data_IF_974754059652
#
_entry.id   IF_974754059652
#
_cell.length_a   1.000
_cell.length_b   1.000
_cell.length_c   1.000
_cell.angle_alpha   90.00
_cell.angle_beta   90.00
_cell.angle_gamma   90.00
#
_symmetry.space_group_name_H-M   'P 1'
#
loop_
_entity.id
_entity.type
_entity.pdbx_description
1 polymer ?
#
# COMPACT_ATOMS: atom_id res chain seq x y z
N UNK A 1 18.46 -17.73 -2.67
CA UNK A 1 17.81 -16.81 -1.89
C UNK A 1 18.70 -16.79 -0.58
N UNK A 2 19.18 -17.78 -0.30
CA UNK A 2 20.47 -17.93 0.81
C UNK A 2 21.90 -17.26 0.99
N UNK A 3 21.62 -16.04 0.57
CA UNK A 3 23.21 -15.00 0.43
C UNK A 3 23.88 -15.23 -1.18
N UNK A 4 23.50 -16.34 -2.03
CA UNK A 4 24.46 -16.65 -3.33
C UNK A 4 24.48 -15.78 -4.23
N UNK A 5 23.24 -14.75 -4.34
CA UNK A 5 23.19 -13.56 -5.22
C UNK A 5 23.66 -12.19 -4.58
N UNK A 6 25.07 -11.83 -4.67
CA UNK A 6 25.60 -11.45 -3.94
C UNK A 6 25.69 -9.87 -4.64
N UNK A 7 24.54 -9.49 -4.58
CA UNK A 7 24.32 -8.35 -5.88
C UNK A 7 23.92 -6.99 -4.86
N UNK A 8 24.01 -6.11 -4.73
CA UNK A 8 23.86 -4.89 -3.55
C UNK A 8 22.35 -4.82 -3.97
N UNK A 9 21.79 -4.93 -5.30
CA UNK A 9 20.49 -4.97 -5.24
C UNK A 9 19.30 -5.75 -4.68
N UNK A 10 20.02 -6.39 -4.32
CA UNK A 10 18.99 -7.79 -3.51
C UNK A 10 19.36 -7.67 -1.66
N UNK A 11 20.41 -6.78 -1.75
CA UNK A 11 20.60 -6.49 -0.04
C UNK A 11 20.79 -5.56 0.70
N UNK A 12 19.38 -4.27 -0.29
CA UNK A 12 19.67 -2.52 -0.10
C UNK A 12 20.21 -2.79 2.20
N UNK A 13 20.93 -1.77 2.38
CA UNK A 13 21.90 -1.20 3.32
C UNK A 13 20.94 -0.50 3.77
N UNK A 14 19.91 -0.08 3.31
CA UNK A 14 19.34 1.34 3.87
C UNK A 14 18.02 1.33 4.61
N UNK A 15 17.17 0.03 4.01
CA UNK A 15 15.47 0.03 4.66
C UNK A 15 15.57 -1.70 4.12
N UNK A 16 14.90 -1.86 4.69
CA UNK A 16 14.52 -3.55 5.11
C UNK A 16 13.50 -3.98 3.92
N UNK A 17 13.82 -4.71 2.73
CA UNK A 17 12.79 -4.54 1.36
C UNK A 17 12.46 -6.45 1.25
N UNK A 18 13.11 -6.90 2.54
CA UNK A 18 12.96 -8.77 2.74
C UNK A 18 13.47 -9.30 1.29
N UNK A 19 12.02 -9.97 0.70
CA UNK A 19 12.20 -10.69 -0.44
C UNK A 19 11.80 -9.78 -1.92
N UNK A 20 11.59 -8.85 -1.32
CA UNK A 20 10.76 -8.06 -2.40
C UNK A 20 11.47 -6.90 -3.41
N UNK A 21 13.12 -6.66 -2.88
CA UNK A 21 14.02 -5.75 -3.28
C UNK A 21 14.05 -4.51 -3.29
N UNK A 22 12.11 -4.03 -3.36
CA UNK A 22 11.95 -2.89 -3.07
C UNK A 22 11.19 -2.83 -1.98
N UNK A 23 11.34 -1.59 -1.16
CA UNK A 23 11.18 -1.08 0.21
C UNK A 23 9.52 -0.99 0.54
N UNK A 24 9.17 -0.24 -0.81
CA UNK A 24 7.87 0.47 -1.18
C UNK A 24 6.81 -0.85 -1.36
N UNK A 25 7.19 -1.57 -1.81
CA UNK A 25 6.33 -3.35 -2.67
C UNK A 25 6.66 -4.04 -1.21
N UNK A 26 7.76 -3.84 -0.49
CA UNK A 26 7.14 -4.73 0.73
C UNK A 26 6.86 -4.37 2.20
N UNK A 27 6.42 -3.16 1.94
CA UNK A 27 5.77 -2.41 2.92
C UNK A 27 4.18 -2.16 2.43
N UNK A 28 3.96 -1.96 0.96
CA UNK A 28 2.07 -2.43 0.76
C UNK A 28 1.89 -3.48 1.07
N UNK A 29 3.39 -4.80 1.16
CA UNK A 29 2.48 -6.12 1.65
C UNK A 29 1.92 -6.25 3.03
N UNK A 30 3.13 -5.47 3.47
CA UNK A 30 2.59 -5.33 5.17
C UNK A 30 1.08 -4.45 5.56
N UNK A 31 1.34 -3.63 4.77
CA UNK A 31 -0.17 -2.53 4.74
C UNK A 31 -1.28 -2.96 5.07
N UNK A 32 -1.33 -4.17 3.67
CA UNK A 32 -2.47 -5.71 4.16
C UNK A 32 -2.59 -6.51 4.59
N UNK A 33 -1.14 -6.92 5.45
CA UNK A 33 -1.32 -8.14 6.20
C UNK A 33 -1.68 -7.75 7.43
N UNK A 34 -1.37 -6.35 8.17
CA UNK A 34 -1.28 -5.64 9.88
C UNK A 34 -2.90 -5.85 9.79
N UNK A 35 -3.51 -5.09 8.85
CA UNK A 35 -4.77 -4.78 9.53
C UNK A 35 -6.12 -6.27 9.51
N UNK A 36 -5.65 -7.12 8.46
CA UNK A 36 -6.46 -8.34 8.80
C UNK A 36 -5.77 -8.99 9.54
N UNK A 37 -4.56 -8.85 10.52
CA UNK A 37 -4.11 -10.12 11.46
C UNK A 37 -4.86 -9.32 12.66
N UNK A 38 -5.29 -7.67 12.62
CA UNK A 38 -5.59 -7.03 13.96
C UNK A 38 -6.96 -7.24 13.96
N UNK A 39 -7.76 -7.52 12.64
CA UNK A 39 -9.37 -8.02 12.61
C UNK A 39 -9.21 -9.75 13.25
N UNK A 40 -8.22 -10.31 12.77
CA UNK A 40 -8.50 -11.65 13.27
C UNK A 40 -8.21 -11.72 14.92
N UNK A 41 -7.28 -11.14 15.25
CA UNK A 41 -6.84 -11.20 17.03
C UNK A 41 -7.98 -10.65 17.41
N UNK A 42 -8.86 -9.55 17.20
CA UNK A 42 -9.76 -9.06 17.57
C UNK A 42 -11.22 -10.49 17.81
N UNK A 43 -11.12 -10.87 16.67
CA UNK A 43 -12.62 -11.86 16.37
C UNK A 43 -12.09 -12.78 17.56
N UNK A 44 -10.44 -13.40 17.72
CA UNK A 44 -10.12 -14.63 18.24
C UNK A 44 -10.21 -14.64 19.76
N UNK A 45 -10.06 -12.86 19.80
CA UNK A 45 -9.42 -12.59 21.23
C UNK A 45 -7.46 -12.59 21.48
N UNK A 46 -7.12 -12.59 23.02
CA UNK A 46 -6.13 -12.46 23.14
C UNK A 46 -5.33 -14.05 22.97
N UNK A 47 -4.44 -13.70 21.38
CA UNK A 47 -3.09 -14.30 21.44
C UNK A 47 -1.94 -14.43 21.17
N UNK A 48 -1.29 -14.48 21.96
CA UNK A 48 0.50 -14.01 22.14
C UNK A 48 0.88 -14.62 20.79
N UNK A 49 0.61 -15.64 19.96
CA UNK A 49 1.56 -15.49 18.63
C UNK A 49 1.20 -14.59 17.94
N UNK A 50 -0.81 -14.27 17.82
CA UNK A 50 -0.82 -13.03 16.85
C UNK A 50 -0.50 -11.96 17.20
N UNK A 51 0.03 -11.35 18.35
CA UNK A 51 -0.19 -10.12 19.22
C UNK A 51 1.94 -10.35 18.58
N UNK A 52 2.75 -11.12 18.65
CA UNK A 52 4.25 -11.26 18.21
C UNK A 52 3.89 -11.05 16.99
N UNK A 53 2.92 -12.05 16.02
CA UNK A 53 3.10 -11.33 14.55
C UNK A 53 3.38 -10.28 14.01
N UNK A 54 2.04 -9.34 14.61
CA UNK A 54 1.85 -8.27 14.66
C UNK A 54 2.89 -6.89 14.99
N UNK A 55 3.49 -7.40 16.20
CA UNK A 55 4.58 -6.33 16.45
C UNK A 55 6.15 -6.58 15.61
N UNK A 56 6.12 -7.96 15.22
CA UNK A 56 7.53 -8.58 13.77
C UNK A 56 6.79 -7.45 12.95
N UNK A 57 5.79 -8.00 12.25
CA UNK A 57 4.91 -7.41 11.49
C UNK A 57 5.02 -5.51 11.04
N UNK A 58 5.09 -4.73 12.22
CA UNK A 58 4.95 -3.53 12.29
C UNK A 58 6.27 -2.95 12.57
N UNK A 59 7.37 -3.31 13.23
CA UNK A 59 8.71 -3.43 13.28
C UNK A 59 9.26 -3.74 11.67
N UNK A 60 9.03 -4.39 11.12
CA UNK A 60 9.25 -4.79 9.64
C UNK A 60 8.93 -3.50 8.56
N UNK A 61 7.67 -3.22 9.07
CA UNK A 61 7.18 -2.22 8.58
C UNK A 61 7.41 -0.61 8.67
N UNK A 62 8.12 -0.36 9.43
CA UNK A 62 9.18 0.60 10.12
C UNK A 62 10.42 0.88 9.18
N UNK A 63 10.87 -0.26 9.19
CA UNK A 63 12.41 -0.16 8.89
C UNK A 63 12.40 -1.01 7.43
N UNK A 64 11.03 -1.04 6.94
CA UNK A 64 10.76 -0.64 5.38
C UNK A 64 10.83 0.82 4.99
N UNK A 65 11.53 1.91 5.80
CA UNK A 65 10.93 3.06 5.69
C UNK A 65 9.99 3.77 4.35
N UNK A 66 9.28 3.09 4.06
CA UNK A 66 8.22 4.07 2.81
C UNK A 66 7.14 4.89 3.88
N UNK A 67 7.29 6.24 3.76
CA UNK A 67 6.78 7.26 4.21
C UNK A 67 4.87 7.15 3.68
N UNK A 68 5.10 6.98 2.26
CA UNK A 68 3.84 6.95 1.52
C UNK A 68 2.89 5.24 2.30
N UNK A 69 3.38 4.60 2.44
CA UNK A 69 3.24 3.58 3.33
C UNK A 69 2.38 4.02 4.87
N UNK A 70 3.50 4.98 5.30
CA UNK A 70 3.23 4.91 6.60
C UNK A 70 1.80 5.89 6.87
N UNK A 71 1.40 6.76 5.42
CA UNK A 71 -0.18 7.63 5.97
C UNK A 71 -0.64 6.59 5.60
N UNK A 72 -0.84 5.92 4.68
CA UNK A 72 -1.52 4.99 4.28
C UNK A 72 -1.87 3.87 5.20
N UNK A 73 -1.21 3.07 6.01
CA UNK A 73 -1.54 2.26 6.88
C UNK A 73 -2.11 2.76 7.94
N UNK A 74 -1.67 3.91 7.96
CA UNK A 74 -2.06 5.14 9.52
C UNK A 74 -3.86 5.45 8.96
N UNK A 75 -3.92 6.12 7.78
CA UNK A 75 -5.47 6.44 7.80
C UNK A 75 -5.87 5.06 7.56
N UNK A 76 -6.07 3.97 6.76
CA UNK A 76 -6.46 3.14 6.61
C UNK A 76 -6.69 2.40 8.47
N UNK A 77 -6.28 2.16 9.00
CA UNK A 77 -6.01 2.11 10.59
C UNK A 77 -7.02 2.52 10.95
N UNK A 78 -6.89 4.29 10.84
CA UNK A 78 -7.93 5.12 11.82
C UNK A 78 -9.21 4.90 11.50
N UNK A 79 -9.54 4.73 9.98
CA UNK A 79 -10.78 4.39 9.70
C UNK A 79 -11.48 3.31 9.78
N UNK A 80 -10.18 1.92 10.02
CA UNK A 80 -10.65 1.06 10.38
C UNK A 80 -11.27 0.94 11.99
N UNK A 81 -10.49 1.75 13.01
CA UNK A 81 -10.89 1.83 14.26
C UNK A 81 -12.20 2.64 14.61
N UNK A 82 -12.38 3.69 13.55
CA UNK A 82 -13.64 4.62 13.81
C UNK A 82 -14.71 3.72 13.22
N UNK A 83 -14.73 2.67 12.27
CA UNK A 83 -15.55 1.73 12.33
C UNK A 83 -16.09 0.30 12.92
N UNK A 84 -14.61 -0.06 13.60
CA UNK A 84 -14.93 -1.00 14.93
C UNK A 84 -15.76 -0.13 15.98
N UNK A 85 -15.24 1.17 16.43
CA UNK A 85 -15.78 2.08 17.46
C UNK A 85 -17.73 2.04 17.41
N UNK A 86 -17.42 2.73 16.26
CA UNK A 86 -19.23 2.56 16.06
C UNK A 86 -20.21 1.90 15.80
N UNK A 87 -19.45 0.28 16.21
CA UNK A 87 -19.89 -1.01 15.96
C UNK A 87 -19.81 -1.54 16.87
N UNK A 88 -19.50 -0.77 17.93
CA UNK A 88 -18.97 -1.46 19.61
C UNK A 88 -18.32 -2.59 19.82
N UNK A 89 -17.42 -2.27 19.07
CA UNK A 89 -16.49 -4.11 18.74
C UNK A 89 -15.56 -3.97 19.49
N UNK A 90 -14.58 -2.45 19.90
CA UNK A 90 -13.57 -2.07 20.66
C UNK A 90 -14.31 -0.81 20.95
N UNK A 91 -12.88 -0.45 22.10
CA UNK A 91 -13.39 0.80 23.20
C UNK A 91 -12.77 1.91 21.82
N UNK A 92 -13.38 3.42 22.48
CA UNK A 92 -13.09 4.61 22.12
C UNK A 92 -11.42 4.76 22.55
N UNK A 93 -11.14 4.06 23.59
CA UNK A 93 -9.60 4.19 23.93
C UNK A 93 -8.67 3.46 23.15
N UNK A 94 -9.19 2.75 22.65
CA UNK A 94 -8.15 1.74 21.51
C UNK A 94 -7.62 3.30 20.29
N UNK A 95 -7.91 4.03 19.93
CA UNK A 95 -7.59 5.51 19.29
C UNK A 95 -6.43 5.86 19.98
N UNK A 96 -6.36 6.19 20.87
CA UNK A 96 -5.14 6.90 21.78
C UNK A 96 -4.20 5.70 21.90
N UNK A 97 -4.50 4.61 21.87
CA UNK A 97 -3.14 3.17 21.54
C UNK A 97 -2.67 4.08 20.43
N UNK A 98 -3.74 3.75 18.70
CA UNK A 98 -2.97 4.01 17.50
C UNK A 98 -2.17 5.29 17.62
N UNK A 99 -2.88 6.54 18.06
CA UNK A 99 -2.29 7.84 18.11
C UNK A 99 -1.03 7.75 18.88
N UNK A 100 -0.87 6.98 20.00
CA UNK A 100 0.77 6.99 20.93
C UNK A 100 1.58 6.47 20.27
N UNK A 101 1.40 5.07 19.19
CA UNK A 101 2.07 3.87 18.41
C UNK A 101 2.04 4.76 17.42
N UNK A 102 1.53 5.69 16.69
CA UNK A 102 1.93 6.52 15.64
C UNK A 102 3.45 7.50 15.84
N UNK A 103 2.79 7.98 17.24
CA UNK A 103 3.84 8.94 18.25
C UNK A 103 4.72 8.06 18.16
N UNK A 104 5.27 7.50 19.10
CA UNK A 104 6.37 6.20 19.18
C UNK A 104 7.29 5.98 17.63
N UNK A 105 6.48 5.61 16.64
CA UNK A 105 7.00 5.40 15.61
C UNK A 105 7.48 6.71 14.70
N UNK A 106 6.89 8.04 14.99
CA UNK A 106 7.64 9.17 14.58
C UNK A 106 8.80 9.51 15.19
N UNK A 107 8.89 9.37 16.89
CA UNK A 107 9.81 9.62 17.50
C UNK A 107 11.15 8.88 17.33
N UNK A 108 10.80 7.45 17.28
CA UNK A 108 11.78 6.01 16.62
C UNK A 108 12.58 6.55 15.91
N UNK A 109 11.46 7.09 14.47
CA UNK A 109 11.99 7.53 13.80
C UNK A 109 12.92 8.77 13.73
N UNK A 110 12.66 9.67 14.52
CA UNK A 110 13.40 10.82 14.84
C UNK A 110 14.76 10.29 16.01
N UNK A 111 14.22 9.95 16.96
CA UNK A 111 15.51 9.98 17.45
C UNK A 111 16.85 9.23 17.29
N UNK A 112 16.70 8.41 16.87
CA UNK A 112 17.96 7.68 15.81
C UNK A 112 18.96 8.10 14.99
N UNK A 113 18.42 9.43 15.03
CA UNK A 113 19.27 10.65 14.11
C UNK A 113 20.84 10.31 14.00
N UNK A 114 21.64 9.43 14.89
CA UNK A 114 23.21 9.31 14.23
C UNK A 114 23.20 7.91 13.75
N UNK A 115 22.37 7.31 13.78
CA UNK A 115 22.62 5.55 12.99
C UNK A 115 21.24 6.19 11.52
N UNK A 116 20.39 7.21 11.81
CA UNK A 116 19.00 7.25 10.70
C UNK A 116 20.53 8.99 10.32
N UNK A 117 21.28 9.42 10.50
CA UNK A 117 21.43 10.80 9.63
C UNK A 117 22.87 10.11 8.38
N UNK A 118 23.77 9.29 8.74
CA UNK A 118 24.21 9.14 7.86
C UNK A 118 23.57 7.97 6.60
N UNK A 119 22.54 7.84 6.89
CA UNK A 119 21.19 7.34 6.13
C UNK A 119 20.27 7.90 5.37
N UNK A 120 20.09 9.21 6.41
CA UNK A 120 19.06 10.17 6.34
C UNK A 120 19.49 11.35 5.00
N UNK A 121 21.23 11.24 4.59
CA UNK A 121 21.83 11.96 3.92
C UNK A 121 21.66 11.61 2.98
N UNK A 122 22.29 10.01 2.85
CA UNK A 122 21.70 9.79 1.25
C UNK A 122 20.10 9.03 0.95
N UNK A 123 19.49 9.12 1.81
CA UNK A 123 18.11 8.74 1.73
C UNK A 123 17.40 9.82 1.27
N UNK A 124 17.74 11.14 1.93
CA UNK A 124 17.30 12.58 1.52
C UNK A 124 17.61 12.68 0.15
N UNK A 125 18.90 12.53 -0.16
CA UNK A 125 19.56 12.48 -0.85
C UNK A 125 18.42 11.42 -2.74
N UNK A 126 18.48 10.16 -2.23
CA UNK A 126 17.84 9.28 -2.98
C UNK A 126 16.22 9.20 -3.03
N UNK A 127 15.95 10.27 -1.85
CA UNK A 127 14.22 10.50 -1.98
C UNK A 127 13.95 11.73 -2.36
N UNK A 128 14.59 12.61 -2.56
CA UNK A 128 14.88 14.18 -3.83
C UNK A 128 14.68 13.60 -4.92
N UNK A 129 15.88 12.72 -5.15
CA UNK A 129 15.94 12.13 -6.84
C UNK A 129 14.68 11.64 -7.06
N UNK A 130 14.29 10.50 -6.48
CA UNK A 130 13.02 9.39 -6.24
C UNK A 130 11.75 10.39 -6.53
N UNK A 131 11.98 11.32 -5.33
CA UNK A 131 10.80 12.26 -6.19
C UNK A 131 10.92 13.06 -7.25
N UNK A 132 11.80 13.62 -7.71
CA UNK A 132 11.86 14.72 -8.79
C UNK A 132 11.74 13.53 -10.20
N UNK A 133 12.29 12.42 -9.97
CA UNK A 133 12.40 11.73 -11.17
C UNK A 133 11.03 10.96 -11.52
N UNK A 134 9.68 10.91 -9.86
CA UNK A 134 8.77 10.08 -10.26
C UNK A 134 7.83 11.19 -10.52
N UNK A 135 8.10 13.08 -10.60
CA UNK A 135 7.07 14.06 -10.64
C UNK A 135 7.16 14.21 -13.19
N UNK A 136 9.03 13.73 -13.18
CA UNK A 136 8.86 13.65 -14.56
C UNK A 136 8.57 12.29 -14.96
N UNK A 137 8.50 11.34 -14.23
CA UNK A 137 7.72 10.17 -14.97
C UNK A 137 6.23 10.63 -15.31
N UNK A 138 5.46 11.22 -14.16
CA UNK A 138 4.07 11.47 -14.40
C UNK A 138 4.02 12.61 -15.59
N UNK A 139 4.68 13.49 -15.76
CA UNK A 139 4.92 14.57 -16.91
C UNK A 139 4.39 13.90 -18.38
N UNK A 140 5.52 12.58 -18.26
CA UNK A 140 5.91 11.75 -19.33
C UNK A 140 3.98 11.19 -19.87
N UNK A 141 3.81 10.51 -18.93
CA UNK A 141 2.35 9.74 -18.38
C UNK A 141 1.04 10.64 -18.63
N UNK A 142 1.21 11.98 -18.21
CA UNK A 142 0.40 12.58 -18.78
C UNK A 142 0.27 13.11 -20.14
N UNK A 143 1.59 13.23 -20.78
CA UNK A 143 1.87 13.50 -21.99
C UNK A 143 1.54 12.03 -23.08
N UNK A 144 1.60 10.90 -22.63
CA UNK A 144 0.92 9.29 -23.30
C UNK A 144 -0.76 9.72 -23.15
N UNK A 145 -1.12 10.26 -21.61
CA UNK A 145 -2.43 9.91 -21.83
C UNK A 145 -3.18 11.06 -23.04
N UNK A 146 -2.91 12.31 -22.91
CA UNK A 146 -3.28 13.10 -23.72
C UNK A 146 -3.21 12.90 -25.10
N UNK A 147 -1.84 12.08 -25.48
CA UNK A 147 -1.82 11.33 -27.08
C UNK A 147 -2.76 10.23 -27.40
N UNK A 148 -3.51 9.63 -26.04
CA UNK A 148 -4.52 7.72 -26.20
C UNK A 148 -5.30 8.13 -25.61
N UNK A 149 -5.81 9.50 -25.24
CA UNK A 149 -7.15 9.25 -23.61
C UNK A 149 -8.23 8.36 -24.25
N UNK A 150 -8.35 7.72 -24.89
CA UNK A 150 -9.77 6.73 -24.72
C UNK A 150 -9.30 5.11 -24.46
N UNK A 151 -8.51 4.89 -24.69
CA UNK A 151 -7.82 3.68 -24.82
C UNK A 151 -6.75 3.45 -24.43
N UNK A 152 -5.86 4.37 -24.10
CA UNK A 152 -4.18 4.59 -24.24
C UNK A 152 -3.48 3.47 -24.87
N UNK A 153 -2.05 3.19 -24.41
CA UNK A 153 -1.45 2.99 -25.62
C UNK A 153 -1.24 1.00 -25.54
N UNK A 154 -2.11 0.48 -24.89
CA UNK A 154 -1.98 -1.13 -24.65
C UNK A 154 -1.87 -1.65 -23.17
N UNK A 155 -2.22 -2.65 -22.55
CA UNK A 155 -1.99 -3.09 -21.14
C UNK A 155 -1.07 -3.89 -21.16
N UNK A 156 0.25 -2.77 -20.26
CA UNK A 156 1.30 -3.53 -20.30
C UNK A 156 2.58 -2.55 -21.05
N UNK A 157 1.58 -2.04 -21.92
CA UNK A 157 3.22 -1.04 -22.56
C UNK A 157 3.65 0.03 -22.41
N UNK A 158 3.78 0.55 -20.67
CA UNK A 158 3.69 1.87 -20.37
C UNK A 158 5.44 2.10 -21.01
N UNK A 159 6.27 0.83 -20.35
CA UNK A 159 7.92 0.80 -20.76
C UNK A 159 8.63 1.16 -22.26
N UNK A 160 7.89 0.62 -22.93
CA UNK A 160 7.42 1.22 -24.34
C UNK A 160 7.68 2.00 -24.96
N UNK A 161 6.50 2.50 -24.62
CA UNK A 161 5.77 3.39 -25.18
C UNK A 161 6.09 4.78 -24.76
N UNK A 162 6.61 5.35 -23.37
CA UNK A 162 6.84 6.28 -22.57
C UNK A 162 7.89 6.71 -23.06
N UNK A 163 8.92 5.81 -24.06
CA UNK A 163 10.01 6.60 -24.72
C UNK A 163 9.74 7.88 -25.29
N UNK A 164 8.73 7.79 -26.31
CA UNK A 164 8.19 8.55 -27.32
C UNK A 164 7.76 10.29 -26.47
N UNK A 165 7.08 9.80 -25.31
CA UNK A 165 6.54 10.81 -24.77
C UNK A 165 7.32 11.62 -23.57
N UNK A 166 8.94 10.74 -23.27
CA UNK A 166 9.87 10.96 -21.93
C UNK A 166 10.31 12.06 -22.18
N UNK A 167 10.06 13.04 -20.70
CA UNK A 167 10.76 14.93 -21.09
C UNK A 167 12.13 14.55 -20.61
N UNK A 168 13.16 15.18 -20.94
CA UNK A 168 14.51 15.34 -21.67
C UNK A 168 15.57 15.39 -20.32
N UNK A 169 15.03 15.07 -18.83
CA UNK A 169 15.22 14.98 -17.52
C UNK A 169 15.33 13.57 -17.66
N UNK A 170 14.42 12.33 -18.42
CA UNK A 170 14.29 11.10 -18.10
C UNK A 170 15.49 10.25 -19.67
N UNK A 171 16.07 11.32 -20.07
CA UNK A 171 16.57 10.47 -21.08
C UNK A 171 17.34 9.52 -20.91
N UNK A 172 17.95 9.18 -19.93
CA UNK A 172 18.86 8.37 -19.06
C UNK A 172 18.27 7.11 -17.95
N UNK A 173 16.98 7.34 -18.18
CA UNK A 173 16.53 6.54 -16.70
C UNK A 173 15.26 5.90 -17.64
N UNK A 174 15.37 4.28 -17.77
CA UNK A 174 14.86 3.91 -17.81
C UNK A 174 13.04 3.57 -16.74
N UNK A 175 12.03 4.50 -17.22
CA UNK A 175 10.65 4.38 -16.57
C UNK A 175 9.96 2.82 -16.80
N UNK A 176 9.86 2.05 -16.18
CA UNK A 176 9.43 0.79 -16.53
C UNK A 176 7.63 0.97 -15.71
N UNK A 177 7.64 1.76 -15.07
CA UNK A 177 5.99 2.47 -14.12
C UNK A 177 6.27 3.93 -14.19
N UNK A 178 4.82 4.29 -14.47
CA UNK A 178 4.43 5.90 -13.91
C UNK A 178 4.94 5.69 -12.27
N UNK A 179 4.94 5.08 -11.38
CA UNK A 179 5.36 4.99 -9.82
C UNK A 179 4.12 5.55 -9.22
N UNK A 180 2.99 5.53 -9.83
CA UNK A 180 1.13 5.60 -10.19
C UNK A 180 0.29 4.66 -10.60
N UNK A 181 -0.04 3.82 -9.90
CA UNK A 181 -0.76 2.95 -10.66
C UNK A 181 -2.11 3.34 -11.26
N UNK A 182 -2.73 4.51 -10.95
CA UNK A 182 -3.78 5.15 -11.47
C UNK A 182 -3.38 5.35 -12.65
N UNK A 183 -2.49 6.53 -12.96
CA UNK A 183 -1.63 7.29 -14.03
C UNK A 183 -1.02 6.43 -14.97
N UNK A 184 -0.55 4.98 -14.72
CA UNK A 184 -0.16 4.26 -15.47
C UNK A 184 -1.52 3.57 -16.00
N UNK A 185 -2.85 3.15 -15.31
CA UNK A 185 -3.38 2.31 -15.97
C UNK A 185 -4.42 3.50 -16.43
N UNK A 186 -4.23 5.10 -16.83
CA UNK A 186 -4.96 5.92 -17.51
C UNK A 186 -3.65 6.06 -18.90
N UNK A 187 -2.74 5.72 -19.17
CA UNK A 187 -1.72 6.13 -19.94
C UNK A 187 -1.63 4.97 -20.51
N UNK A 188 -2.14 3.16 -20.22
CA UNK A 188 -2.15 2.23 -20.86
C UNK A 188 -3.60 1.99 -21.73
N UNK A 189 -4.41 1.79 -20.43
CA UNK A 189 -6.20 1.40 -20.91
C UNK A 189 -6.83 2.45 -20.98
N UNK A 190 -6.61 3.80 -20.82
CA UNK A 190 -7.44 5.10 -21.37
C UNK A 190 -8.08 5.81 -19.78
N UNK A 191 -8.52 6.66 -20.02
CA UNK A 191 -8.51 7.52 -18.65
C UNK A 191 -10.17 6.96 -17.75
N UNK A 192 -11.24 6.19 -18.58
CA UNK A 192 -11.79 5.81 -17.99
C UNK A 192 -11.28 4.90 -16.63
N UNK A 193 -10.10 3.82 -17.12
CA UNK A 193 -9.69 3.05 -15.83
C UNK A 193 -9.66 3.07 -15.07
N UNK A 194 -8.94 4.19 -14.40
CA UNK A 194 -8.50 4.23 -13.30
C UNK A 194 -9.78 4.80 -12.30
N UNK A 195 -10.98 5.65 -13.24
CA UNK A 195 -12.08 5.30 -12.24
C UNK A 195 -12.61 4.81 -12.31
N UNK A 196 -12.81 2.82 -13.27
CA UNK A 196 -13.61 2.45 -12.80
C UNK A 196 -12.56 1.23 -11.57
N UNK A 197 -11.41 0.87 -11.50
CA UNK A 197 -10.67 0.60 -10.66
C UNK A 197 -10.76 1.66 -8.98
N UNK A 198 -10.74 2.63 -8.91
CA UNK A 198 -11.55 3.91 -7.78
C UNK A 198 -13.01 3.11 -7.34
N UNK A 199 -13.82 3.11 -8.85
CA UNK A 199 -14.78 2.55 -8.10
C UNK A 199 -14.91 1.19 -7.70
N UNK A 200 -14.59 0.41 -8.03
CA UNK A 200 -14.40 -1.50 -7.69
C UNK A 200 -13.48 -0.97 -6.29
N UNK A 201 -12.61 -0.37 -5.90
CA UNK A 201 -12.17 -0.22 -4.89
C UNK A 201 -13.12 0.20 -4.02
N UNK A 202 -13.97 1.65 -3.91
CA UNK A 202 -14.98 1.83 -2.97
C UNK A 202 -16.33 1.03 -2.91
N UNK A 203 -16.57 0.56 -3.97
CA UNK A 203 -17.57 -0.53 -3.76
C UNK A 203 -17.03 -1.24 -2.73
N UNK A 204 -16.05 -2.32 -2.82
CA UNK A 204 -15.47 -3.38 -1.53
C UNK A 204 -15.08 -2.57 -0.55
N UNK A 205 -14.44 -1.92 -0.66
CA UNK A 205 -14.14 -0.93 0.77
C UNK A 205 -15.31 -0.69 1.80
N UNK A 206 -16.70 0.21 0.92
CA UNK A 206 -17.81 -0.05 1.49
C UNK A 206 -18.48 -1.12 2.23
N UNK A 207 -18.78 -2.23 1.13
CA UNK A 207 -19.25 -3.56 1.45
C UNK A 207 -18.26 -3.99 3.33
N UNK A 208 -16.89 -4.01 3.16
CA UNK A 208 -16.53 -4.50 4.34
C UNK A 208 -16.74 -3.97 5.33
N UNK A 209 -16.53 -2.40 5.12
CA UNK A 209 -16.96 -1.19 6.45
C UNK A 209 -18.45 -1.43 6.99
N UNK A 210 -19.50 -1.62 5.78
CA UNK A 210 -20.67 -2.23 6.54
C UNK A 210 -20.89 -3.35 7.33
N UNK A 211 -19.69 -4.56 7.34
CA UNK A 211 -19.63 -5.53 7.99
C UNK A 211 -19.01 -5.06 9.57
N UNK A 212 -19.69 -3.86 10.00
CA UNK A 212 -18.23 -2.89 11.16
C UNK A 212 -18.65 -4.03 12.45
N UNK A 213 -19.26 -5.26 12.71
CA UNK A 213 -19.36 -5.76 13.79
C UNK A 213 -18.39 -7.13 13.43
N UNK A 214 -18.08 -7.32 12.17
CA UNK A 214 -16.92 -8.59 11.61
C UNK A 214 -15.53 -7.84 11.76
N UNK A 215 -14.78 -8.46 12.06
CA UNK A 215 -13.52 -7.63 12.52
C UNK A 215 -12.71 -8.28 11.54
N UNK A 216 -12.37 -9.28 11.21
CA UNK A 216 -11.73 -9.65 9.86
C UNK A 216 -12.16 -9.18 8.34
N UNK A 217 -13.62 -8.66 8.33
CA UNK A 217 -13.63 -8.47 7.15
C UNK A 217 -13.64 -6.73 7.01
N UNK A 218 -13.78 -6.17 8.45
CA UNK A 218 -13.48 -4.90 8.45
C UNK A 218 -11.80 -4.13 8.26
N UNK A 219 -10.83 -5.67 8.76
CA UNK A 219 -9.63 -5.50 8.56
C UNK A 219 -9.13 -5.75 7.08
N UNK A 220 -9.99 -6.81 6.45
CA UNK A 220 -9.46 -6.74 5.09
C UNK A 220 -9.86 -6.08 4.14
N UNK A 221 -11.12 -4.97 4.63
CA UNK A 221 -11.35 -3.72 3.94
C UNK A 221 -10.47 -2.58 4.21
N UNK A 222 -10.03 -2.31 4.93
CA UNK A 222 -8.67 -1.26 5.99
C UNK A 222 -7.43 -2.14 5.34
N UNK A 223 -6.92 -2.86 4.66
CA UNK A 223 -5.92 -3.51 3.65
C UNK A 223 -6.55 -3.06 2.38
N UNK A 224 -7.33 -3.21 1.66
CA UNK A 224 -7.40 -2.71 0.58
C UNK A 224 -7.89 -1.69 0.20
N UNK A 225 -8.03 -0.44 1.28
CA UNK A 225 -8.29 0.85 1.35
C UNK A 225 -6.51 1.08 1.68
N UNK A 226 -5.72 0.79 2.06
CA UNK A 226 -4.28 1.47 2.72
C UNK A 226 -3.61 1.16 1.23
N UNK A 227 -3.64 0.02 0.72
CA UNK A 227 -2.83 -0.25 -0.56
C UNK A 227 -3.99 0.53 -2.03
N UNK A 228 -4.73 0.65 -2.07
CA UNK A 228 -5.28 1.54 -2.66
C UNK A 228 -4.81 3.37 -3.06
N UNK A 229 -4.74 3.52 -1.60
CA UNK A 229 -4.18 4.93 -1.13
C UNK A 229 -2.97 5.04 -1.62
N UNK A 230 -2.09 3.72 -1.35
CA UNK A 230 -0.58 3.54 -1.78
C UNK A 230 -0.44 3.56 -3.18
N UNK A 231 -1.32 3.20 -3.95
CA UNK A 231 -1.20 2.98 -5.66
C UNK A 231 -1.69 4.72 -6.35
N UNK A 232 -1.84 5.49 -5.53
CA UNK A 232 -1.65 7.22 -6.07
C UNK A 232 0.16 7.62 -5.92
N UNK A 233 0.60 7.10 -5.19
CA UNK A 233 2.58 7.26 -5.02
C UNK A 233 3.31 6.18 -5.31
N UNK A 234 2.68 4.85 -5.62
CA UNK A 234 3.36 3.51 -6.38
C UNK A 234 3.09 2.93 -7.14
N UNK A 235 3.53 1.57 -7.33
CA UNK A 235 2.86 0.71 -8.54
C UNK A 235 2.52 -0.74 -7.82
N UNK A 236 2.18 -0.91 -6.68
CA UNK A 236 2.17 -2.19 -6.08
C UNK A 236 1.24 -2.96 -6.53
N UNK A 237 0.22 -2.59 -7.59
CA UNK A 237 -0.68 -3.57 -8.70
C UNK A 237 -0.17 -4.32 -9.52
N UNK A 238 1.07 -4.21 -9.65
CA UNK A 238 1.90 -4.95 -10.41
C UNK A 238 3.14 -5.62 -9.95
N UNK A 239 2.73 -5.74 -9.06
CA UNK A 239 3.78 -6.38 -7.86
C UNK A 239 2.57 -7.83 -7.68
N UNK A 240 3.65 -9.22 -8.29
CA UNK A 240 2.59 -9.94 -7.97
C UNK A 240 2.00 -10.74 -6.85
N UNK A 241 3.24 -10.86 -5.69
CA UNK A 241 2.73 -11.07 -4.45
C UNK A 241 1.41 -10.01 -3.36
N UNK A 242 1.87 -8.86 -3.87
CA UNK A 242 0.81 -7.97 -3.29
C UNK A 242 -0.22 -8.25 -4.29
N UNK A 243 -0.92 -8.05 -5.05
CA UNK A 243 -1.65 -7.98 -6.23
C UNK A 243 -2.74 -9.85 -5.45
N UNK A 244 -1.62 -10.54 -5.75
CA UNK A 244 -2.16 -11.62 -4.72
C UNK A 244 -2.84 -11.58 -3.41
N UNK A 245 -2.43 -11.44 -2.75
CA UNK A 245 -2.76 -11.07 -1.30
C UNK A 245 -4.26 -9.73 -1.13
N UNK A 246 -3.88 -8.99 -2.06
CA UNK A 246 -4.96 -7.39 -2.60
C UNK A 246 -6.31 -8.70 -2.93
N UNK A 247 -6.36 -9.48 -4.03
CA UNK A 247 -7.31 -10.21 -4.95
C UNK A 247 -8.01 -11.21 -3.16
N UNK A 248 -7.50 -11.87 -2.46
CA UNK A 248 -7.49 -12.60 -1.76
C UNK A 248 -8.62 -11.89 -0.08
N UNK A 249 -7.92 -10.64 -0.19
CA UNK A 249 -8.56 -9.68 1.26
C UNK A 249 -9.77 -9.20 0.06
N UNK A 250 -9.92 -8.92 -1.01
CA UNK A 250 -11.27 -8.62 -1.81
C UNK A 250 -12.32 -10.19 -1.54
N UNK A 251 -11.52 -11.40 -1.90
CA UNK A 251 -12.36 -12.16 -1.69
C UNK A 251 -13.08 -12.64 -0.57
N UNK A 252 -12.34 -12.32 0.91
CA UNK A 252 -12.90 -12.35 1.94
C UNK A 252 -13.84 -11.64 2.21
N UNK A 253 -13.75 -10.40 1.68
CA UNK A 253 -14.75 -9.17 1.95
C UNK A 253 -16.18 -9.31 1.25
N UNK A 254 -15.80 -10.13 0.25
CA UNK A 254 -17.22 -10.41 -0.49
C UNK A 254 -17.81 -11.80 0.00
N UNK A 255 -17.05 -12.34 0.10
CA UNK A 255 -17.85 -14.05 1.27
C UNK A 255 -18.50 -13.20 2.59
N UNK A 256 -18.00 -12.83 2.96
CA UNK A 256 -18.67 -12.37 4.71
C UNK A 256 -19.42 -11.06 3.92
N UNK A 257 -19.83 -10.17 3.03
CA UNK A 257 -20.90 -9.49 2.41
C UNK A 257 -22.39 -10.54 2.07
N UNK A 258 -21.63 -11.91 1.18
CA UNK A 258 -23.02 -12.57 1.19
C UNK A 258 -23.64 -13.28 2.25
N UNK A 259 -23.08 -13.96 3.33
CA UNK A 259 -23.42 -14.36 4.21
C UNK A 259 -24.71 -13.90 5.18
N UNK A 260 -25.18 -12.25 4.81
CA UNK A 260 -26.31 -11.83 5.94
C UNK A 260 -27.42 -11.57 4.69
N UNK A 261 -26.85 -11.40 3.59
CA UNK A 261 -28.06 -11.35 2.41
C UNK A 261 -28.69 -12.46 2.39
N UNK A 262 -28.12 -13.87 2.74
CA UNK A 262 -29.28 -14.67 2.92
C UNK A 262 -29.97 -15.14 4.52
N UNK A 263 -29.08 -14.34 5.17
CA UNK A 263 -29.81 -14.61 6.90
C UNK A 263 -31.23 -13.61 6.81
N UNK A 264 -31.39 -12.34 5.76
CA UNK A 264 -32.48 -11.38 6.30
C UNK A 264 -33.74 -12.17 5.62
N UNK A 265 -33.33 -13.29 4.44
CA UNK A 265 -34.27 -13.82 3.47
C UNK A 265 -34.85 -14.83 4.06
N UNK A 266 -35.42 -15.01 5.44
CA UNK A 266 -35.74 -16.55 5.97
C UNK A 266 -36.59 -15.95 6.95
#
# INVERSE_FOLDING_TARGET
YFGLLCHPWWAPKEFLAATYVNHNHFAGYLEMAIPIAIGVLIRKGKSLMLIAAICIMGAAFVFAQSRGAWICLTTSLFVMGIALIKNKVINAKSIFVLLWLVMVIILLAYANRSAVSKRMDSVTVVISEGRELRLKMWEGSFRMILANPVIGTGIGTFDGSFNRYRPPALNRIRAEFAHNDYLNMAAEMGIAAPFLMLWIFLAVVRRGFAKGQHPIAVGCAAGVLSLALHGFVDFNFHIPANMLLFVVLVAVVMVEYRKIGTVTAT
#
